data_IF_125940058926
#
_entry.id   IF_125940058926
#
_cell.length_a   1.000
_cell.length_b   1.000
_cell.length_c   1.000
_cell.angle_alpha   90.00
_cell.angle_beta   90.00
_cell.angle_gamma   90.00
#
_symmetry.space_group_name_H-M   'P 1'
#
loop_
_entity.id
_entity.type
_entity.pdbx_description
1 polymer ?
#
# COMPACT_ATOMS: atom_id res chain seq x y z
N UNK A 1 22.12 -37.66 29.19
CA UNK A 1 22.35 -36.89 28.21
C UNK A 1 20.82 -36.69 27.42
N UNK A 2 20.21 -37.62 27.77
CA UNK A 2 18.53 -37.22 27.16
C UNK A 2 17.56 -36.54 27.75
N UNK A 3 17.73 -36.23 29.10
CA UNK A 3 17.15 -35.17 29.84
C UNK A 3 17.51 -33.95 29.76
N UNK A 4 18.63 -33.20 29.00
CA UNK A 4 19.19 -32.31 28.68
C UNK A 4 18.68 -31.75 27.23
N UNK A 5 18.82 -33.02 26.70
CA UNK A 5 18.18 -32.53 24.75
C UNK A 5 16.92 -32.25 25.10
N UNK A 6 15.44 -32.75 26.10
CA UNK A 6 14.54 -32.85 25.65
C UNK A 6 14.23 -31.41 26.38
N UNK A 7 15.14 -30.56 27.37
CA UNK A 7 14.78 -29.56 27.97
C UNK A 7 15.39 -28.41 26.56
N UNK A 8 16.20 -28.47 26.19
CA UNK A 8 16.48 -27.81 25.14
C UNK A 8 15.76 -27.82 23.98
N UNK A 9 14.97 -28.77 23.49
CA UNK A 9 13.77 -29.38 22.91
C UNK A 9 13.12 -28.05 23.12
N UNK A 10 12.71 -28.21 24.19
CA UNK A 10 11.57 -27.85 24.38
C UNK A 10 11.26 -26.25 25.02
N UNK A 11 12.59 -25.82 25.20
CA UNK A 11 12.91 -24.22 25.30
C UNK A 11 13.44 -23.72 23.70
N UNK A 12 13.72 -24.35 22.77
CA UNK A 12 14.03 -24.40 21.30
C UNK A 12 12.17 -24.28 20.87
N UNK A 13 11.09 -24.77 20.84
CA UNK A 13 10.06 -25.15 20.47
C UNK A 13 9.27 -23.74 21.31
N UNK A 14 9.48 -23.07 22.28
CA UNK A 14 8.90 -22.38 23.25
C UNK A 14 9.45 -20.72 22.08
N UNK A 15 10.28 -20.59 22.14
CA UNK A 15 10.92 -19.63 20.81
C UNK A 15 10.54 -19.72 19.59
N UNK A 16 10.67 -20.70 19.09
CA UNK A 16 9.91 -21.01 17.86
C UNK A 16 8.49 -20.16 17.48
N UNK A 17 7.62 -20.73 18.65
CA UNK A 17 6.32 -20.36 18.57
C UNK A 17 6.63 -18.91 18.88
N UNK A 18 6.89 -18.39 20.17
CA UNK A 18 7.49 -16.73 20.63
C UNK A 18 7.39 -16.00 19.03
N UNK A 19 8.34 -16.58 18.07
CA UNK A 19 8.79 -15.64 16.82
C UNK A 19 7.88 -15.90 15.73
N UNK A 20 7.16 -17.34 15.22
CA UNK A 20 5.96 -17.13 14.99
C UNK A 20 5.06 -16.21 15.02
N UNK A 21 5.08 -16.09 16.16
CA UNK A 21 3.83 -15.07 17.24
C UNK A 21 4.19 -13.52 16.98
N UNK A 22 5.32 -13.28 17.23
CA UNK A 22 5.40 -11.50 16.50
C UNK A 22 5.49 -11.51 15.12
N UNK A 23 5.88 -12.68 14.18
CA UNK A 23 5.69 -12.54 12.84
C UNK A 23 4.59 -12.55 12.32
N UNK A 24 3.36 -12.96 12.79
CA UNK A 24 1.94 -12.92 12.45
C UNK A 24 1.20 -11.84 13.04
N UNK A 25 1.51 -11.20 14.62
CA UNK A 25 0.90 -9.91 14.70
C UNK A 25 1.23 -8.84 14.12
N UNK A 26 -0.32 -8.42 14.05
CA UNK A 26 -0.23 -7.16 13.07
C UNK A 26 -0.01 -5.97 13.66
N UNK A 27 1.14 -5.68 13.32
CA UNK A 27 1.82 -4.40 13.58
C UNK A 27 1.33 -3.13 14.30
N UNK A 28 -0.14 -3.03 14.10
CA UNK A 28 -1.55 -2.15 14.55
C UNK A 28 -1.51 -2.68 15.61
N UNK A 29 -1.04 -3.54 16.75
CA UNK A 29 -1.43 -3.67 18.24
C UNK A 29 -0.19 -3.15 19.22
N UNK A 30 0.76 -2.58 18.41
CA UNK A 30 2.00 -1.48 19.43
C UNK A 30 1.42 -0.24 19.50
N UNK A 31 0.37 0.05 19.20
CA UNK A 31 0.02 2.05 19.02
C UNK A 31 -0.75 1.65 20.53
N UNK A 32 0.41 1.73 21.28
CA UNK A 32 0.32 2.18 22.68
C UNK A 32 -0.95 3.18 23.03
N UNK A 33 -1.89 2.53 23.88
CA UNK A 33 -3.12 2.76 24.39
C UNK A 33 -2.65 4.00 25.63
N UNK A 34 -1.85 4.72 25.78
CA UNK A 34 -1.40 5.71 26.56
C UNK A 34 -1.67 7.20 25.96
N UNK A 35 -3.35 7.10 25.76
CA UNK A 35 -4.03 8.32 25.39
C UNK A 35 -5.10 8.57 26.51
N UNK A 36 -4.46 8.60 27.49
CA UNK A 36 -5.17 9.49 28.54
C UNK A 36 -4.68 10.83 28.89
N UNK A 37 -5.65 11.69 28.43
CA UNK A 37 -5.30 12.66 28.72
C UNK A 37 -3.88 13.67 28.23
N UNK A 38 -4.08 14.15 27.05
CA UNK A 38 -4.05 15.24 26.82
C UNK A 38 -4.76 16.33 25.72
N UNK A 39 -5.51 16.62 26.34
CA UNK A 39 -6.51 17.66 25.28
C UNK A 39 -5.72 18.86 25.26
N UNK A 40 -4.42 18.60 24.35
CA UNK A 40 -3.97 20.14 23.79
C UNK A 40 -4.31 20.05 21.99
N UNK A 41 -4.82 20.79 21.80
CA UNK A 41 -5.64 20.98 20.53
C UNK A 41 -4.66 21.73 19.76
N UNK A 42 -3.55 21.36 19.62
CA UNK A 42 -2.17 21.34 18.62
C UNK A 42 -2.11 20.38 17.48
N UNK A 43 -2.69 19.60 17.24
CA UNK A 43 -2.76 18.84 16.50
C UNK A 43 -2.26 19.19 15.07
N UNK A 44 -0.88 19.33 14.95
CA UNK A 44 -0.25 19.54 14.07
C UNK A 44 -1.14 19.05 12.95
N UNK A 45 -0.84 20.45 11.88
CA UNK A 45 -1.85 19.92 10.30
C UNK A 45 -1.17 18.93 9.85
N UNK A 46 0.19 18.87 9.67
CA UNK A 46 0.95 17.92 9.28
C UNK A 46 1.13 16.75 9.60
N UNK A 47 1.01 16.63 11.21
CA UNK A 47 0.76 14.73 11.62
C UNK A 47 -0.48 14.54 11.10
N UNK A 48 -1.71 14.94 10.99
CA UNK A 48 -2.79 14.65 10.48
C UNK A 48 -3.23 14.38 8.92
N UNK A 49 -2.01 15.14 8.22
CA UNK A 49 -1.93 14.83 6.44
C UNK A 49 -1.19 13.63 6.52
N UNK A 50 -0.28 13.67 6.89
CA UNK A 50 0.47 12.63 7.09
C UNK A 50 -0.22 10.94 7.39
N UNK A 51 -1.00 11.08 8.60
CA UNK A 51 -1.67 9.81 8.72
C UNK A 51 -3.34 9.43 7.96
N UNK A 52 -3.53 10.38 6.72
CA UNK A 52 -4.34 10.34 5.69
C UNK A 52 -3.67 9.74 4.72
N UNK A 53 -1.92 9.95 4.29
CA UNK A 53 -2.12 9.55 3.17
C UNK A 53 -1.51 8.42 3.70
N UNK A 54 -1.13 7.90 4.97
CA UNK A 54 -1.08 6.89 5.36
C UNK A 54 -1.87 5.73 5.45
N UNK A 55 -3.10 5.91 5.59
CA UNK A 55 -4.92 5.20 5.35
C UNK A 55 -5.08 4.98 4.18
N UNK A 56 -4.66 5.91 3.15
CA UNK A 56 -4.96 5.30 1.42
C UNK A 56 -3.97 4.39 0.98
N UNK A 57 -2.45 4.58 1.32
CA UNK A 57 -1.66 3.65 1.15
C UNK A 57 -1.59 2.42 1.72
N UNK A 58 -2.36 2.23 2.81
CA UNK A 58 -2.69 0.70 3.20
C UNK A 58 -3.83 0.59 3.06
N UNK A 59 -4.87 1.41 2.69
CA UNK A 59 -6.36 0.78 1.91
C UNK A 59 -6.11 0.47 0.17
N UNK A 60 -4.79 0.98 -0.36
CA UNK A 60 -4.49 0.64 -1.86
C UNK A 60 -3.76 -0.75 -1.87
N UNK A 61 -2.90 -0.63 -0.64
CA UNK A 61 -1.92 -2.00 -0.66
C UNK A 61 -3.25 -3.00 -0.38
N UNK A 62 -4.28 -3.21 0.87
CA UNK A 62 -5.13 -4.15 1.32
C UNK A 62 -6.13 -4.28 -0.76
N UNK A 63 -6.34 -3.32 -1.22
CA UNK A 63 -7.12 -3.68 -2.47
C UNK A 63 -6.33 -4.51 -3.76
N UNK A 64 -4.95 -4.17 -3.74
CA UNK A 64 -3.76 -5.04 -4.45
C UNK A 64 -3.81 -6.40 -3.76
N UNK A 65 -3.56 -6.57 -3.05
CA UNK A 65 -3.25 -8.43 -2.14
C UNK A 65 -4.55 -8.73 -1.67
N UNK A 66 -5.76 -8.59 -1.99
CA UNK A 66 -6.95 -9.28 -2.30
C UNK A 66 -7.34 -9.78 -3.65
N UNK A 67 -6.69 -9.17 -4.82
CA UNK A 67 -6.81 -9.00 -5.91
C UNK A 67 -5.23 -10.09 -6.14
N UNK A 68 -4.35 -10.34 -5.95
CA UNK A 68 -3.25 -10.52 -6.01
C UNK A 68 -3.42 -12.43 -5.61
N UNK A 69 -4.28 -12.17 -4.27
CA UNK A 69 -5.01 -13.46 -3.63
C UNK A 69 -5.77 -14.30 -4.16
N UNK A 70 -6.56 -13.95 -5.00
CA UNK A 70 -7.43 -13.94 -5.97
C UNK A 70 -7.02 -14.69 -7.35
N UNK A 71 -6.53 -14.29 -7.70
CA UNK A 71 -5.49 -14.54 -8.96
C UNK A 71 -4.62 -16.12 -9.04
N UNK A 72 -3.93 -15.42 -7.64
CA UNK A 72 -3.16 -16.54 -7.44
C UNK A 72 -3.78 -18.08 -7.02
N UNK A 73 -4.73 -17.88 -6.44
CA UNK A 73 -5.48 -19.01 -5.66
C UNK A 73 -6.03 -19.70 -7.09
N UNK A 74 -6.85 -19.08 -8.55
CA UNK A 74 -7.07 -19.46 -9.88
C UNK A 74 -5.42 -20.31 -9.91
N UNK A 75 -4.65 -19.54 -10.21
CA UNK A 75 -3.25 -20.19 -11.15
C UNK A 75 -3.18 -21.32 -10.47
N UNK A 76 -3.09 -21.35 -8.87
CA UNK A 76 -2.62 -22.83 -8.17
C UNK A 76 -3.87 -23.76 -8.07
N UNK A 77 -5.26 -23.54 -8.34
CA UNK A 77 -6.37 -24.28 -8.14
C UNK A 77 -6.30 -25.67 -9.46
N UNK A 78 -6.73 -26.72 -9.04
CA UNK A 78 -6.36 -27.73 -10.12
C UNK A 78 -8.34 -27.79 -10.46
N UNK A 79 -9.18 -26.55 -10.18
CA UNK A 79 -10.20 -27.07 -10.44
C UNK A 79 -10.78 -26.04 -12.01
N UNK A 80 -9.83 -24.78 -12.45
CA UNK A 80 -9.70 -24.26 -13.40
C UNK A 80 -8.92 -24.80 -14.84
N UNK A 81 -9.27 -24.29 -15.62
CA UNK A 81 -8.76 -24.84 -16.79
C UNK A 81 -7.35 -24.16 -17.08
N UNK A 82 -6.24 -24.54 -18.57
CA UNK A 82 -5.24 -23.63 -18.54
C UNK A 82 -5.81 -22.35 -19.15
N UNK A 83 -6.44 -22.14 -19.95
CA UNK A 83 -6.59 -20.65 -20.60
C UNK A 83 -7.18 -19.91 -19.26
N UNK A 84 -8.26 -20.63 -18.32
CA UNK A 84 -8.08 -19.43 -17.62
C UNK A 84 -7.31 -18.99 -16.17
N UNK A 85 -6.60 -20.01 -16.28
CA UNK A 85 -5.04 -19.84 -15.52
C UNK A 85 -3.92 -19.31 -15.85
N UNK A 86 -4.08 -19.24 -17.33
CA UNK A 86 -3.21 -18.52 -18.39
C UNK A 86 -4.24 -16.69 -17.68
N UNK A 87 -5.27 -16.46 -18.34
CA UNK A 87 -5.93 -15.19 -17.89
C UNK A 87 -5.30 -14.86 -16.40
N UNK A 88 -5.53 -15.20 -15.42
CA UNK A 88 -5.68 -14.99 -14.14
C UNK A 88 -4.18 -14.64 -13.87
N UNK A 89 -2.60 -15.37 -14.54
CA UNK A 89 -1.43 -15.33 -14.70
C UNK A 89 -1.62 -13.73 -15.18
N UNK A 90 -2.01 -13.74 -16.31
CA UNK A 90 -1.93 -12.22 -17.23
C UNK A 90 -2.71 -11.26 -16.18
N UNK A 91 -3.36 -11.22 -15.57
CA UNK A 91 -4.07 -10.02 -14.65
C UNK A 91 -3.38 -10.08 -13.29
N UNK A 92 -2.84 -10.73 -13.07
CA UNK A 92 -1.42 -11.09 -11.60
C UNK A 92 -0.45 -10.21 -12.16
N UNK A 93 -0.07 -10.36 -13.49
CA UNK A 93 1.08 -9.33 -13.82
C UNK A 93 0.74 -8.28 -14.34
N UNK A 94 -0.18 -7.70 -14.74
CA UNK A 94 -0.80 -6.35 -14.88
C UNK A 94 -1.09 -5.67 -13.72
N UNK A 95 -1.99 -6.49 -12.64
CA UNK A 95 -1.51 -6.24 -11.22
C UNK A 95 -0.33 -5.42 -10.60
N UNK A 96 0.38 -6.73 -10.89
CA UNK A 96 2.11 -6.35 -10.43
C UNK A 96 2.97 -4.72 -11.28
N UNK A 97 2.98 -4.77 -12.59
CA UNK A 97 3.15 -3.47 -12.78
C UNK A 97 2.39 -2.08 -13.00
N UNK A 98 0.87 -1.96 -12.67
CA UNK A 98 0.40 -1.11 -11.99
C UNK A 98 1.03 -0.54 -10.78
N UNK A 99 1.15 -1.51 -9.77
CA UNK A 99 1.41 -1.23 -8.55
C UNK A 99 3.28 -0.69 -8.34
N UNK A 100 3.89 -1.23 -9.56
CA UNK A 100 5.46 -0.68 -9.27
C UNK A 100 4.96 0.98 -10.42
N UNK A 101 4.05 1.26 -11.30
CA UNK A 101 3.98 2.04 -11.63
C UNK A 101 3.09 3.47 -10.59
N UNK A 102 2.16 2.77 -10.03
CA UNK A 102 1.69 3.76 -8.98
C UNK A 102 3.39 4.50 -7.86
N UNK A 103 3.60 3.60 -7.47
CA UNK A 103 4.76 3.87 -6.83
C UNK A 103 6.08 4.92 -7.30
N UNK A 104 5.70 4.43 -8.84
CA UNK A 104 7.17 5.31 -9.43
C UNK A 104 6.58 6.79 -9.90
N UNK A 105 5.16 6.84 -10.03
CA UNK A 105 4.54 7.96 -9.82
C UNK A 105 4.53 9.03 -9.24
N UNK A 106 4.26 8.17 -7.99
CA UNK A 106 3.95 8.93 -6.47
C UNK A 106 5.67 9.88 -6.28
N UNK A 107 6.95 9.15 -6.58
CA UNK A 107 8.20 8.87 -6.58
C UNK A 107 8.11 10.69 -7.27
N UNK A 108 7.84 10.63 -8.67
CA UNK A 108 8.33 11.75 -9.28
C UNK A 108 7.20 13.05 -9.05
N UNK A 109 5.85 12.94 -8.61
CA UNK A 109 5.20 13.68 -7.99
C UNK A 109 5.15 14.38 -6.85
N UNK A 110 6.39 13.67 -5.84
CA UNK A 110 7.25 14.42 -4.49
C UNK A 110 8.65 14.84 -5.24
N UNK A 111 9.05 14.60 -6.64
CA UNK A 111 9.92 15.17 -7.16
C UNK A 111 9.71 16.40 -7.50
N UNK A 112 8.37 17.14 -7.70
CA UNK A 112 7.90 18.27 -8.29
C UNK A 112 8.20 19.06 -7.26
N UNK A 113 8.31 19.08 -5.68
CA UNK A 113 8.26 19.33 -4.27
C UNK A 113 6.98 19.06 -3.28
N UNK A 114 6.07 17.96 -3.85
CA UNK A 114 4.91 17.77 -2.92
C UNK A 114 5.17 16.82 -2.00
N UNK A 115 4.77 17.25 -0.61
CA UNK A 115 5.59 16.72 0.56
C UNK A 115 4.81 15.23 0.81
N UNK A 116 3.86 15.17 0.25
CA UNK A 116 3.02 13.72 0.18
C UNK A 116 2.23 13.53 -1.20
N UNK A 117 1.91 12.60 -1.63
CA UNK A 117 1.41 12.09 -2.67
C UNK A 117 0.68 10.77 -2.82
N UNK A 118 -0.33 10.35 -4.02
CA UNK A 118 -1.29 9.09 -3.34
C UNK A 118 -1.57 8.90 -5.13
N UNK A 119 -1.39 7.49 -5.56
CA UNK A 119 -1.60 7.49 -6.93
C UNK A 119 -2.65 6.30 -6.91
N UNK A 120 -3.46 5.88 -7.68
CA UNK A 120 -4.34 4.72 -7.72
C UNK A 120 -5.19 4.78 -8.91
N UNK A 121 -4.62 3.53 -9.43
CA UNK A 121 -5.13 3.09 -10.90
C UNK A 121 -6.88 2.43 -10.95
N UNK A 122 -8.03 3.33 -11.05
CA UNK A 122 -9.44 3.09 -11.28
C UNK A 122 -9.63 2.66 -12.94
N UNK A 123 -10.72 1.88 -13.08
CA UNK A 123 -10.75 1.48 -14.20
C UNK A 123 -11.25 2.15 -15.27
N UNK A 124 -11.67 3.81 -15.14
CA UNK A 124 -11.70 4.60 -16.32
C UNK A 124 -10.69 6.26 -15.85
N UNK A 125 -10.05 6.02 -14.90
CA UNK A 125 -8.98 7.18 -14.87
C UNK A 125 -7.96 6.71 -13.62
N UNK A 126 -7.20 8.02 -13.76
CA UNK A 126 -5.85 7.41 -12.36
C UNK A 126 -6.09 9.03 -11.44
N UNK A 127 -6.42 7.78 -10.23
CA UNK A 127 -7.00 9.41 -8.97
C UNK A 127 -5.50 9.65 -8.47
N UNK A 128 -5.28 10.66 -8.22
CA UNK A 128 -4.12 11.66 -7.81
C UNK A 128 -4.21 12.35 -6.81
N UNK A 129 -3.36 12.44 -5.83
CA UNK A 129 -4.04 13.33 -4.63
C UNK A 129 -3.35 14.06 -3.97
N UNK A 130 -2.89 15.16 -3.86
CA UNK A 130 -0.94 15.85 -3.65
C UNK A 130 -1.83 16.34 -2.47
N UNK A 131 -0.53 16.70 -0.92
CA UNK A 131 -0.57 17.33 -0.02
C UNK A 131 -0.02 19.04 -0.51
N UNK A 132 -0.89 19.97 -0.26
CA UNK A 132 -0.75 21.21 -0.58
C UNK A 132 -1.79 22.11 -0.20
N UNK A 133 -1.78 23.57 0.36
CA UNK A 133 -2.62 24.26 0.80
C UNK A 133 -3.33 25.22 -0.15
N UNK A 134 -2.65 25.00 -1.31
CA UNK A 134 -3.34 25.45 -2.21
C UNK A 134 -2.69 24.55 -3.90
N UNK A 135 -3.61 24.18 -5.03
CA UNK A 135 -3.35 24.05 -6.14
C UNK A 135 -3.42 24.87 -7.55
N UNK A 136 -2.43 25.59 -8.13
CA UNK A 136 -3.00 26.57 -9.65
C UNK A 136 -2.96 25.55 -10.41
N UNK A 137 -4.01 26.49 -10.77
CA UNK A 137 -4.26 25.40 -12.41
C UNK A 137 -2.91 24.82 -13.41
N UNK A 138 -2.05 25.79 -13.22
CA UNK A 138 -0.57 25.57 -13.83
C UNK A 138 0.35 24.28 -13.29
N UNK A 139 0.21 24.23 -11.53
CA UNK A 139 0.99 23.03 -11.08
C UNK A 139 -0.16 22.02 -11.17
N UNK A 140 -1.12 21.88 -11.49
CA UNK A 140 -2.28 20.91 -11.70
C UNK A 140 -1.92 20.06 -12.99
N UNK A 141 -1.83 21.18 -14.01
CA UNK A 141 -1.12 20.72 -15.40
C UNK A 141 -0.22 20.09 -15.85
N UNK A 142 0.97 20.84 -15.20
CA UNK A 142 2.64 19.94 -14.75
C UNK A 142 2.06 18.35 -14.09
N UNK A 143 1.44 18.31 -12.91
CA UNK A 143 1.03 16.93 -12.52
C UNK A 143 0.25 16.12 -13.71
N UNK A 144 -0.51 16.55 -14.15
CA UNK A 144 -1.26 15.62 -15.39
C UNK A 144 -0.59 15.41 -16.26
N UNK A 145 0.68 16.37 -16.84
CA UNK A 145 1.33 16.01 -17.88
C UNK A 145 2.29 14.63 -17.70
N UNK A 146 2.73 15.01 -16.32
CA UNK A 146 3.69 14.11 -15.50
C UNK A 146 3.63 12.46 -16.00
N UNK A 147 2.38 12.68 -15.17
CA UNK A 147 1.03 11.37 -15.23
C UNK A 147 0.53 10.73 -16.45
N UNK A 148 0.29 11.78 -17.27
CA UNK A 148 0.31 10.97 -18.72
C UNK A 148 1.70 10.52 -19.10
N UNK A 149 2.47 11.24 -19.25
CA UNK A 149 3.94 10.59 -19.79
C UNK A 149 4.04 9.23 -19.28
N UNK A 150 4.14 9.21 -17.80
CA UNK A 150 4.92 8.21 -17.05
C UNK A 150 3.51 7.02 -17.08
N UNK A 151 2.62 6.68 -17.49
CA UNK A 151 1.48 5.79 -16.92
C UNK A 151 1.40 5.02 -17.87
N UNK A 152 0.84 3.46 -17.50
CA UNK A 152 0.92 2.40 -18.37
C UNK A 152 -0.25 2.29 -19.23
N UNK A 153 -1.26 2.88 -19.11
CA UNK A 153 -2.68 2.28 -19.84
C UNK A 153 -3.32 3.85 -20.43
N UNK A 154 -2.28 5.14 -20.36
CA UNK A 154 -3.12 5.90 -21.07
C UNK A 154 -4.58 7.14 -20.50
N UNK A 155 -4.33 6.26 -19.35
CA UNK A 155 -5.93 6.82 -18.86
C UNK A 155 -5.92 8.52 -18.39
N UNK A 156 -6.78 9.29 -18.00
CA UNK A 156 -6.55 10.11 -17.41
C UNK A 156 -6.95 10.66 -16.24
N UNK A 157 -5.59 11.22 -15.59
CA UNK A 157 -5.59 11.72 -14.59
C UNK A 157 -6.45 12.67 -13.94
N UNK A 158 -7.23 12.11 -12.82
CA UNK A 158 -7.92 13.44 -11.67
C UNK A 158 -7.06 13.65 -10.47
N UNK A 159 -7.02 15.06 -10.40
CA UNK A 159 -6.18 15.58 -9.15
C UNK A 159 -6.89 16.30 -8.31
N UNK A 160 -6.24 15.52 -7.17
CA UNK A 160 -7.27 16.11 -5.71
C UNK A 160 -5.91 17.02 -5.29
N UNK A 161 -6.32 18.11 -4.23
CA UNK A 161 -5.08 18.03 -3.00
C UNK A 161 -5.92 18.36 -2.12
N UNK A 162 -5.15 18.04 -0.62
CA UNK A 162 -5.33 18.21 0.65
C UNK A 162 -4.29 18.93 1.00
N UNK A 163 -5.20 19.82 2.27
CA UNK A 163 -3.73 20.74 3.20
C UNK A 163 -3.16 19.87 4.59
#
# INVERSE_FOLDING_TARGET
MKKQVMSFLALFGLVFVLSIYYVLLPTNLFIDNNIENVLDVNMNIEESSNLFFVSLDNELQEKHNEKIYEYESIVASANYTNEEKEVALNKLNNRVKMMENEEMLVGLIKDLGYYNAYVEYLDDMIKVVVQSDTLSSIQAAEIITLVMDNSVNGLLPEIEYVC
#
